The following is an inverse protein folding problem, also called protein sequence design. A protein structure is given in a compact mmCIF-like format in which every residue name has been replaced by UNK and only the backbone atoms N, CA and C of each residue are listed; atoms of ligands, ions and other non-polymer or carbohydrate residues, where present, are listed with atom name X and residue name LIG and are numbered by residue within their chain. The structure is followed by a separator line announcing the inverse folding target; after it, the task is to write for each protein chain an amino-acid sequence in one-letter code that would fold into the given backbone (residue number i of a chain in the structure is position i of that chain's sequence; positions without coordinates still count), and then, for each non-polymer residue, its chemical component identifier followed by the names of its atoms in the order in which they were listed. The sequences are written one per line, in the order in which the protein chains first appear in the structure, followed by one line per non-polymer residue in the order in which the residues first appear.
data_IF_933757292360
#
_entry.id   IF_933757292360
#
_cell.length_a   1.000
_cell.length_b   1.000
_cell.length_c   1.000
_cell.angle_alpha   90.00
_cell.angle_beta   90.00
_cell.angle_gamma   90.00
#
_symmetry.space_group_name_H-M   'P 1'
#
loop_
_entity.id
_entity.type
_entity.pdbx_description
1 polymer ?
#
# COMPACT_ATOMS: atom_id res chain seq x y z
N UNK A 1 -31.92 -15.50 26.00
CA UNK A 1 -31.75 -15.03 26.84
C UNK A 1 -30.74 -13.45 26.52
N UNK A 2 -31.43 -13.14 25.49
CA UNK A 2 -30.13 -11.72 25.05
C UNK A 2 -31.58 -10.66 24.85
N UNK A 3 -32.53 -10.38 25.01
CA UNK A 3 -33.81 -9.64 24.85
C UNK A 3 -33.55 -8.62 26.76
N UNK A 4 -32.87 -9.30 27.42
CA UNK A 4 -33.08 -8.12 28.80
C UNK A 4 -31.82 -7.38 29.16
N UNK A 5 -30.85 -6.96 28.14
CA UNK A 5 -29.90 -6.37 28.54
C UNK A 5 -29.98 -4.70 27.90
N UNK A 6 -30.73 -4.74 26.47
CA UNK A 6 -30.85 -3.48 25.91
C UNK A 6 -32.23 -2.30 26.95
N UNK A 7 -33.10 -3.46 27.34
CA UNK A 7 -33.77 -2.61 28.05
C UNK A 7 -33.64 -1.82 29.33
N UNK A 8 -32.34 -2.79 29.97
CA UNK A 8 -31.77 -2.25 31.24
C UNK A 8 -30.64 -1.00 30.93
N UNK A 9 -29.98 -1.11 29.56
CA UNK A 9 -29.41 0.13 29.17
C UNK A 9 -30.85 1.65 28.97
N UNK A 10 -31.67 0.90 28.42
CA UNK A 10 -32.42 2.10 27.79
C UNK A 10 -32.79 2.80 28.93
N UNK A 11 -33.50 2.22 30.19
CA UNK A 11 -34.27 2.19 31.65
C UNK A 11 -33.09 3.18 32.11
N UNK A 12 -31.58 2.93 32.39
CA UNK A 12 -30.90 3.63 32.69
C UNK A 12 -30.38 5.10 31.93
N UNK A 13 -30.59 5.20 30.68
CA UNK A 13 -30.43 6.57 30.19
C UNK A 13 -31.22 7.44 30.24
N UNK A 14 -32.79 6.89 30.55
CA UNK A 14 -33.61 7.44 30.61
C UNK A 14 -33.67 8.29 32.20
N UNK A 15 -33.64 7.43 33.22
CA UNK A 15 -32.97 7.61 34.53
C UNK A 15 -31.96 8.77 34.75
N UNK A 16 -30.62 8.32 34.03
CA UNK A 16 -29.64 9.24 34.16
C UNK A 16 -29.98 11.02 33.25
N UNK A 17 -31.23 10.87 32.56
CA UNK A 17 -31.62 12.34 31.97
C UNK A 17 -32.57 12.65 33.17
N UNK A 18 -33.94 12.15 33.00
CA UNK A 18 -34.91 12.37 34.48
C UNK A 18 -33.78 13.09 35.15
N UNK A 19 -33.12 12.23 36.24
CA UNK A 19 -32.28 13.04 37.47
C UNK A 19 -31.19 13.99 36.90
N UNK A 20 -31.08 14.34 35.81
CA UNK A 20 -30.16 15.49 35.45
C UNK A 20 -30.93 16.57 35.10
N UNK A 21 -32.21 16.27 34.52
CA UNK A 21 -33.28 17.24 34.79
C UNK A 21 -34.28 17.58 36.08
N UNK A 22 -33.67 17.04 37.27
CA UNK A 22 -34.09 17.07 38.20
C UNK A 22 -32.62 17.66 39.08
N UNK A 23 -32.16 17.63 38.79
CA UNK A 23 -30.61 18.06 39.37
C UNK A 23 -30.50 20.13 38.98
N UNK A 24 -30.63 20.01 37.58
CA UNK A 24 -30.28 21.16 36.90
C UNK A 24 -31.50 21.92 36.84
N UNK A 25 -32.95 21.39 36.97
CA UNK A 25 -34.05 22.02 36.59
C UNK A 25 -34.54 23.08 38.08
N UNK A 26 -35.59 24.39 37.92
CA UNK A 26 -35.89 25.44 38.65
C UNK A 26 -36.25 24.71 40.35
N UNK A 27 -36.45 23.49 40.24
CA UNK A 27 -36.94 22.99 41.34
C UNK A 27 -35.98 21.98 42.00
N UNK A 28 -34.53 22.11 41.99
CA UNK A 28 -33.67 21.27 42.20
C UNK A 28 -33.85 21.28 44.02
N UNK A 29 -33.89 22.21 45.08
CA UNK A 29 -33.93 22.17 46.26
C UNK A 29 -34.67 21.37 46.81
N UNK A 30 -36.29 21.39 46.12
CA UNK A 30 -36.85 20.08 47.00
C UNK A 30 -36.80 18.62 46.46
N UNK A 31 -35.95 18.52 45.16
CA UNK A 31 -35.85 17.19 45.11
C UNK A 31 -34.35 16.50 45.73
N UNK A 32 -33.29 17.48 45.80
CA UNK A 32 -32.28 17.23 47.00
C UNK A 32 -32.85 16.91 48.53
N UNK A 33 -33.65 17.78 48.99
CA UNK A 33 -34.48 17.36 50.17
C UNK A 33 -35.09 16.35 50.31
N UNK A 34 -35.89 15.73 48.91
CA UNK A 34 -36.67 14.30 49.22
C UNK A 34 -35.50 13.08 49.03
N UNK A 35 -34.36 13.64 48.56
CA UNK A 35 -33.38 12.46 48.39
C UNK A 35 -32.90 12.01 49.76
N UNK A 36 -32.51 13.34 50.55
CA UNK A 36 -32.05 13.14 51.77
C UNK A 36 -32.96 12.97 52.98
N UNK A 37 -34.39 12.43 52.43
CA UNK A 37 -35.70 11.72 53.31
C UNK A 37 -35.11 10.53 53.02
N UNK A 38 -35.04 9.63 52.09
CA UNK A 38 -34.68 8.40 51.39
C UNK A 38 -33.47 7.69 52.64
N UNK A 39 -33.93 5.72 52.36
CA UNK A 39 -33.01 4.85 52.70
C UNK A 39 -31.59 5.31 52.75
N UNK A 40 -30.81 5.06 53.23
CA UNK A 40 -29.02 5.64 52.39
C UNK A 40 -28.37 4.83 51.92
N UNK A 41 -28.89 3.48 51.25
CA UNK A 41 -28.24 3.01 50.39
C UNK A 41 -28.81 3.65 48.95
N UNK A 42 -30.33 3.46 49.29
CA UNK A 42 -30.86 4.50 48.07
C UNK A 42 -30.21 5.51 47.88
N UNK A 43 -29.74 6.51 48.77
CA UNK A 43 -29.13 8.19 48.86
C UNK A 43 -28.31 8.00 48.14
N UNK A 44 -26.92 7.07 48.44
CA UNK A 44 -25.66 6.77 48.11
C UNK A 44 -25.73 6.08 46.62
N UNK A 45 -26.58 5.14 46.05
CA UNK A 45 -26.86 4.82 44.95
C UNK A 45 -27.44 6.01 44.04
N UNK A 46 -28.24 6.49 44.32
CA UNK A 46 -28.80 7.94 43.38
C UNK A 46 -27.58 9.31 43.43
N UNK A 47 -26.79 8.93 44.69
CA UNK A 47 -25.95 10.25 44.52
C UNK A 47 -24.51 9.61 44.05
N UNK A 48 -24.33 8.88 43.88
CA UNK A 48 -23.52 8.17 42.79
C UNK A 48 -24.18 8.32 41.24
N UNK A 49 -24.95 8.01 40.69
CA UNK A 49 -25.46 8.51 39.65
C UNK A 49 -25.90 10.06 39.44
N UNK A 50 -26.05 11.07 39.76
CA UNK A 50 -25.88 12.60 40.04
C UNK A 50 -24.57 13.02 39.76
N UNK A 51 -23.31 12.61 40.64
CA UNK A 51 -22.31 12.61 39.83
C UNK A 51 -21.85 12.33 38.90
N UNK A 52 -21.92 11.33 38.17
CA UNK A 52 -21.51 10.73 36.78
C UNK A 52 -22.51 12.28 35.93
N UNK A 53 -23.58 12.73 36.33
CA UNK A 53 -24.12 13.29 35.12
C UNK A 53 -23.70 14.55 35.27
N UNK A 54 -23.22 15.12 36.78
CA UNK A 54 -22.91 16.65 37.01
C UNK A 54 -21.31 16.62 37.09
N UNK A 55 -20.73 15.91 37.13
CA UNK A 55 -18.80 15.72 37.24
C UNK A 55 -18.14 15.10 35.83
N UNK A 56 -19.25 13.68 35.35
CA UNK A 56 -17.93 13.42 34.30
C UNK A 56 -18.09 13.56 32.86
N UNK A 57 -19.55 14.68 32.51
CA UNK A 57 -19.56 15.52 31.38
C UNK A 57 -20.20 14.48 30.50
N UNK A 58 -19.64 13.09 30.46
CA UNK A 58 -20.32 12.48 29.33
C UNK A 58 -21.87 11.90 28.69
N UNK A 59 -22.49 12.82 29.34
CA UNK A 59 -24.11 12.22 29.09
C UNK A 59 -24.77 13.38 28.96
N UNK A 60 -24.00 14.57 29.38
CA UNK A 60 -24.40 16.41 29.02
C UNK A 60 -23.80 16.99 27.83
N UNK A 61 -24.58 17.35 26.59
CA UNK A 61 -24.34 17.99 25.96
C UNK A 61 -23.84 19.32 25.94
N UNK A 62 -22.45 19.54 26.30
CA UNK A 62 -21.96 21.39 26.61
C UNK A 62 -22.02 21.97 25.08
N UNK A 63 -22.85 22.82 25.88
CA UNK A 63 -23.54 24.01 24.07
C UNK A 63 -22.17 24.58 23.30
N UNK A 64 -20.74 24.30 24.05
CA UNK A 64 -20.06 25.04 23.60
C UNK A 64 -18.96 24.02 22.97
N UNK A 65 -19.24 22.69 23.18
CA UNK A 65 -18.88 21.31 22.18
C UNK A 65 -19.48 21.37 20.85
N UNK A 66 -20.74 21.68 21.30
CA UNK A 66 -21.19 22.03 19.36
C UNK A 66 -20.87 23.25 18.71
N UNK A 67 -19.98 24.11 19.31
CA UNK A 67 -19.67 25.33 18.93
C UNK A 67 -18.32 24.27 17.99
N UNK A 68 -17.80 23.69 18.60
CA UNK A 68 -16.38 23.52 18.15
C UNK A 68 -16.29 22.20 16.82
N UNK A 69 -17.45 21.70 16.51
CA UNK A 69 -17.87 21.18 15.19
C UNK A 69 -17.44 21.65 13.71
N UNK A 70 -16.64 21.45 13.37
CA UNK A 70 -15.63 22.16 12.04
C UNK A 70 -17.03 22.09 11.08
N UNK A 71 -17.44 21.27 11.15
CA UNK A 71 -18.64 21.20 9.78
C UNK A 71 -20.21 21.71 9.94
N UNK A 72 -19.86 22.66 8.85
CA UNK A 72 -21.36 23.08 9.13
C UNK A 72 -22.71 22.36 8.53
N UNK A 73 -22.21 21.18 7.49
CA UNK A 73 -24.01 20.54 7.47
C UNK A 73 -23.94 19.50 8.99
N UNK A 74 -22.99 18.67 9.66
CA UNK A 74 -23.13 18.10 10.25
C UNK A 74 -23.81 18.76 11.57
N UNK A 75 -23.40 20.02 11.85
CA UNK A 75 -24.14 20.61 12.82
C UNK A 75 -25.51 21.19 12.85
N UNK A 76 -25.73 21.11 11.31
CA UNK A 76 -27.06 21.51 10.94
C UNK A 76 -28.24 20.15 11.24
N UNK A 77 -27.60 19.25 10.78
CA UNK A 77 -28.56 18.19 10.84
C UNK A 77 -28.35 17.38 12.31
N UNK A 78 -27.91 18.22 13.35
CA UNK A 78 -27.66 17.57 14.37
C UNK A 78 -28.98 18.59 15.10
N UNK A 79 -28.51 19.88 15.51
CA UNK A 79 -29.62 20.84 15.49
C UNK A 79 -30.86 20.73 15.05
N UNK A 80 -31.00 20.39 13.81
CA UNK A 80 -32.93 20.13 13.46
C UNK A 80 -33.10 18.69 13.57
N UNK A 81 -32.12 17.51 13.81
CA UNK A 81 -32.83 16.50 14.77
C UNK A 81 -33.27 16.75 16.28
N UNK A 82 -32.52 17.83 16.95
CA UNK A 82 -32.93 17.65 18.29
C UNK A 82 -33.98 19.00 18.44
N UNK A 83 -34.18 19.60 17.29
CA UNK A 83 -35.38 20.78 17.28
C UNK A 83 -36.64 19.64 17.13
N UNK A 84 -36.42 18.65 16.20
CA UNK A 84 -37.48 17.92 15.93
C UNK A 84 -37.84 16.66 17.46
N UNK A 85 -36.90 16.35 17.81
CA UNK A 85 -36.85 15.51 19.38
C UNK A 85 -37.99 16.41 20.45
N UNK A 86 -37.10 17.74 20.19
CA UNK A 86 -38.04 18.88 21.26
C UNK A 86 -39.42 19.29 20.88
N UNK A 87 -39.91 19.19 19.83
CA UNK A 87 -41.16 19.64 19.14
C UNK A 87 -41.99 18.40 19.44
N UNK A 88 -41.63 16.57 19.28
CA UNK A 88 -41.98 15.65 19.71
C UNK A 88 -42.08 15.89 21.28
N UNK A 89 -41.07 16.02 22.46
CA UNK A 89 -41.50 15.99 23.39
C UNK A 89 -42.43 17.11 23.81
N UNK A 90 -42.73 18.35 23.33
CA UNK A 90 -43.86 19.20 23.96
C UNK A 90 -44.71 18.96 23.49
N UNK A 91 -44.88 18.31 22.39
CA UNK A 91 -46.34 17.24 21.91
C UNK A 91 -47.17 16.71 23.07
N UNK A 92 -46.34 15.72 23.17
CA UNK A 92 -46.53 14.89 24.25
C UNK A 92 -46.47 15.42 25.78
N UNK A 93 -45.87 16.59 26.46
CA UNK A 93 -45.66 17.14 27.02
C UNK A 93 -47.46 17.43 27.38
N UNK A 94 -47.76 18.65 26.17
CA UNK A 94 -48.93 18.68 25.89
C UNK A 94 -50.15 17.90 26.00
N UNK A 95 -49.84 16.84 25.32
CA UNK A 95 -50.86 15.81 25.85
C UNK A 95 -51.09 14.92 27.42
N UNK A 96 -49.85 15.39 27.85
CA UNK A 96 -50.03 14.41 28.86
C UNK A 96 -50.41 15.63 30.71
N UNK A 97 -50.39 17.17 29.95
CA UNK A 97 -51.08 18.09 30.14
C UNK A 97 -52.34 18.14 30.23
N UNK A 98 -53.21 17.65 29.59
CA UNK A 98 -54.43 17.90 28.87
C UNK A 98 -55.29 16.70 29.70
N UNK A 99 -54.32 15.49 29.71
CA UNK A 99 -55.00 14.18 30.49
C UNK A 99 -54.80 14.33 31.91
N UNK A 100 -53.85 15.49 32.50
CA UNK A 100 -53.82 15.84 33.76
C UNK A 100 -54.72 16.54 34.26
N UNK A 101 -55.39 17.52 33.16
CA UNK A 101 -56.12 18.47 33.07
C UNK A 101 -57.75 17.83 33.03
N UNK A 102 -57.91 16.82 32.51
CA UNK A 102 -59.34 15.92 32.93
C UNK A 102 -59.18 15.42 34.19
N UNK A 103 -58.52 14.87 34.26
CA UNK A 103 -58.53 14.36 35.68
C UNK A 103 -59.01 15.19 37.07
N UNK A 104 -58.38 16.79 36.81
CA UNK A 104 -58.70 17.45 37.63
C UNK A 104 -60.04 18.13 37.68
N UNK A 105 -60.64 18.26 36.42
CA UNK A 105 -61.79 18.11 35.95
C UNK A 105 -62.68 17.33 36.48
N UNK A 106 -62.63 15.94 35.96
CA UNK A 106 -63.50 15.03 36.42
C UNK A 106 -64.04 14.78 38.09
N UNK A 107 -62.58 15.61 38.73
CA UNK A 107 -62.63 15.53 40.68
C UNK A 107 -64.07 16.63 40.71
N UNK A 108 -64.43 17.37 40.19
CA UNK A 108 -64.75 18.28 40.55
C UNK A 108 -66.81 17.65 39.86
N UNK A 109 -66.77 16.67 39.01
CA UNK A 109 -68.62 16.38 38.68
C UNK A 109 -68.45 15.12 39.63
N UNK A 110 -67.48 14.11 40.38
CA UNK A 110 -68.25 13.22 40.64
C UNK A 110 -68.18 13.26 41.94
N UNK A 111 -69.50 13.60 42.73
CA UNK A 111 -70.33 13.22 44.15
C UNK A 111 -72.07 13.28 43.72
N UNK A 112 -72.19 12.23 43.53
CA UNK A 112 -73.79 11.33 43.52
C UNK A 112 -73.78 10.38 43.12
N UNK A 113 -73.63 8.90 43.76
CA UNK A 113 -74.22 8.59 44.95
C UNK A 113 -74.56 7.12 45.01
N UNK A 114 -74.05 6.37 46.01
CA UNK A 114 -74.41 5.15 46.04
C UNK A 114 -76.14 4.87 46.47
N UNK A 115 -76.53 3.94 45.74
CA UNK A 115 -76.98 2.92 47.01
C UNK A 115 -77.94 1.88 45.97
N UNK A 116 -77.32 0.54 45.92
CA UNK A 116 -78.74 -0.54 46.27
C UNK A 116 -79.33 -0.52 47.94
N UNK A 117 -80.61 -0.37 48.11
CA UNK A 117 -81.54 -0.23 48.78
C UNK A 117 -82.51 -0.85 48.39
N UNK A 118 -83.02 -1.84 48.73
CA UNK A 118 -84.41 -2.25 49.57
C UNK A 118 -85.58 -1.27 49.38
N UNK A 119 -86.79 -2.21 49.07
CA UNK A 119 -88.34 -1.75 49.79
C UNK A 119 -88.86 -3.13 49.86
N UNK A 120 -88.56 -4.15 50.56
CA UNK A 120 -90.24 -4.39 51.58
C UNK A 120 -90.64 -3.29 52.37
N UNK A 121 -91.93 -4.07 53.18
CA UNK A 121 -92.45 -3.40 54.21
C UNK A 121 -93.64 -2.08 53.62
N UNK A 122 -94.69 -1.77 54.40
CA UNK A 122 -95.36 -2.76 54.72
C UNK A 122 -97.05 -1.57 54.96
N UNK A 123 -97.84 -2.57 55.53
CA UNK A 123 -99.62 -2.24 56.26
C UNK A 123 -100.36 -0.96 55.26
N UNK A 124 -101.54 -1.42 55.20
CA UNK A 124 -102.45 -1.32 56.11
C UNK A 124 -104.12 -2.43 55.40
N UNK A 125 -103.85 -3.37 56.31
CA UNK A 125 -105.04 -3.22 57.17
C UNK A 125 -106.40 -4.17 57.06
N UNK A 126 -106.52 -4.77 57.92
CA UNK A 126 -107.70 -6.14 58.18
C UNK A 126 -108.96 -5.54 58.18
N UNK A 127 -109.48 -6.04 56.85
CA UNK A 127 -111.31 -5.70 57.62
C UNK A 127 -111.47 -6.84 57.64
N UNK A 128 -112.40 -7.63 58.30
CA UNK A 128 -113.06 -8.36 59.01
C UNK A 128 -114.73 -7.83 58.06
N UNK A 129 -115.15 -8.93 58.17
CA UNK A 129 -116.92 -8.34 58.54
C UNK A 129 -118.01 -8.86 57.83
N UNK A 130 -118.92 -9.91 57.80
CA UNK A 130 -120.00 -9.20 57.23
C UNK A 130 -120.68 -9.98 55.59
N UNK A 131 -120.77 -11.35 55.82
CA UNK A 131 -121.85 -11.73 54.26
C UNK A 131 -123.12 -11.22 55.07
N UNK A 132 -123.36 -10.07 54.13
CA UNK A 132 -125.03 -9.49 54.90
C UNK A 132 -125.76 -10.20 53.36
N UNK A 133 -126.49 -10.67 53.90
CA UNK A 133 -127.65 -11.40 53.25
C UNK A 133 -128.09 -10.08 53.12
N UNK A 134 -128.54 -9.02 52.18
CA UNK A 134 -129.26 -7.84 52.11
C UNK A 134 -128.97 -6.95 50.73
N UNK A 135 -130.31 -7.20 49.76
CA UNK A 135 -130.33 -6.37 48.34
C UNK A 135 -129.95 -4.69 48.66
N UNK A 136 -128.79 -4.71 48.13
CA UNK A 136 -128.29 -3.12 47.97
C UNK A 136 -129.42 -2.67 47.55
N UNK A 137 -129.80 -1.14 48.12
CA UNK A 137 -130.52 -0.17 47.30
C UNK A 137 -129.70 0.25 46.04
N UNK A 138 -130.28 0.86 45.10
CA UNK A 138 -129.59 1.24 43.98
C UNK A 138 -129.57 2.55 44.31
N UNK A 139 -128.05 2.65 43.47
CA UNK A 139 -126.74 3.72 43.69
C UNK A 139 -127.54 4.53 43.57
N UNK A 140 -127.24 6.00 44.65
CA UNK A 140 -127.97 7.04 44.53
C UNK A 140 -126.92 8.19 43.44
N UNK A 141 -127.27 9.14 42.30
CA UNK A 141 -127.05 9.65 41.68
C UNK A 141 -125.82 9.79 41.12
N UNK A 142 -125.33 10.78 42.94
CA UNK A 142 -123.63 11.07 43.03
C UNK A 142 -122.90 9.78 42.72
N UNK A 143 -123.22 8.64 43.48
CA UNK A 143 -122.33 7.29 43.58
C UNK A 143 -121.91 6.68 42.50
N UNK A 144 -123.19 6.44 41.07
CA UNK A 144 -123.32 6.15 39.74
C UNK A 144 -122.06 7.17 39.01
N UNK A 145 -122.33 8.52 38.87
CA UNK A 145 -121.28 9.32 38.37
C UNK A 145 -119.76 9.29 38.87
N UNK A 146 -119.44 9.08 40.07
CA UNK A 146 -118.21 8.98 41.03
C UNK A 146 -117.51 7.75 40.61
N UNK A 147 -118.64 6.42 40.54
CA UNK A 147 -117.95 5.08 39.67
C UNK A 147 -117.50 5.05 38.19
N UNK A 148 -118.36 5.93 37.39
CA UNK A 148 -117.78 6.47 36.50
C UNK A 148 -117.02 7.18 36.32
N UNK A 149 -116.53 8.32 36.94
CA UNK A 149 -115.11 8.81 37.02
C UNK A 149 -114.37 8.07 37.51
N UNK A 150 -114.42 6.95 38.57
CA UNK A 150 -113.38 6.09 38.88
C UNK A 150 -113.13 4.92 37.70
N UNK A 151 -114.20 4.94 36.79
CA UNK A 151 -114.10 3.76 36.05
C UNK A 151 -112.79 4.21 35.18
N UNK A 152 -113.37 5.78 34.31
CA UNK A 152 -112.37 6.40 33.24
C UNK A 152 -110.52 6.61 33.77
N UNK A 153 -110.79 7.00 34.98
CA UNK A 153 -109.56 7.11 35.94
C UNK A 153 -108.42 5.99 35.71
N UNK A 154 -109.28 5.22 36.25
CA UNK A 154 -108.86 3.49 35.61
C UNK A 154 -108.62 3.34 34.54
N UNK A 155 -109.25 3.13 32.98
CA UNK A 155 -108.95 3.47 32.36
C UNK A 155 -107.75 4.47 31.57
N UNK A 156 -107.61 5.38 31.84
CA UNK A 156 -106.72 5.90 31.99
C UNK A 156 -105.03 5.82 32.35
N UNK A 157 -104.55 5.06 33.55
CA UNK A 157 -103.88 4.63 34.53
C UNK A 157 -103.49 3.20 33.57
N UNK A 158 -104.61 2.54 33.19
CA UNK A 158 -104.08 1.24 31.98
C UNK A 158 -103.15 1.84 30.98
N UNK A 159 -103.81 2.79 30.13
CA UNK A 159 -103.73 3.67 29.26
C UNK A 159 -102.14 3.95 29.07
N UNK A 160 -102.10 4.40 30.60
CA UNK A 160 -100.45 5.03 31.09
C UNK A 160 -99.39 4.16 31.00
N UNK A 161 -99.64 2.84 31.53
CA UNK A 161 -99.19 1.69 31.71
C UNK A 161 -98.55 1.09 30.79
N UNK A 162 -99.64 1.02 29.60
CA UNK A 162 -99.52 0.27 28.34
C UNK A 162 -98.39 1.36 27.84
N UNK A 163 -98.51 2.28 27.71
CA UNK A 163 -97.56 3.20 26.86
C UNK A 163 -96.15 3.36 27.33
N UNK A 164 -95.93 3.46 28.66
CA UNK A 164 -94.80 3.19 29.59
C UNK A 164 -94.11 1.39 29.16
N UNK A 165 -95.03 0.70 29.43
CA UNK A 165 -94.54 -0.50 28.82
C UNK A 165 -94.15 -0.73 27.04
N UNK A 166 -94.56 -0.09 26.08
CA UNK A 166 -94.29 0.20 25.17
C UNK A 166 -92.89 0.87 24.61
N UNK A 167 -92.73 2.10 25.66
CA UNK A 167 -91.53 3.02 25.72
C UNK A 167 -90.48 2.24 26.22
N UNK A 168 -90.78 1.25 26.98
CA UNK A 168 -89.92 0.84 27.94
C UNK A 168 -89.32 -0.60 26.62
N UNK A 169 -90.03 -1.47 25.78
CA UNK A 169 -89.84 -2.46 24.81
C UNK A 169 -88.78 -1.00 23.56
N UNK A 170 -89.21 -0.10 23.29
CA UNK A 170 -88.27 0.97 22.30
C UNK A 170 -87.02 1.14 23.33
N UNK A 171 -86.90 1.26 24.14
CA UNK A 171 -85.72 2.08 25.32
C UNK A 171 -84.83 0.59 24.97
N UNK A 172 -85.55 -0.23 25.00
CA UNK A 172 -84.64 -2.14 25.04
C UNK A 172 -84.04 -1.96 23.41
N UNK A 173 -85.17 -1.84 22.58
CA UNK A 173 -84.63 -1.26 21.09
C UNK A 173 -83.28 -1.15 21.27
N UNK A 174 -83.71 0.35 21.40
CA UNK A 174 -82.42 1.19 21.09
C UNK A 174 -81.45 1.16 21.65
N UNK A 175 -81.48 0.35 23.16
CA UNK A 175 -80.03 -0.09 23.97
C UNK A 175 -78.93 -1.00 22.81
N UNK A 176 -80.13 -2.20 22.57
CA UNK A 176 -79.02 -3.53 21.92
C UNK A 176 -78.55 -3.01 20.81
N UNK A 177 -79.52 -2.04 20.03
CA UNK A 177 -79.00 -1.05 18.60
C UNK A 177 -77.30 -0.37 18.88
N UNK A 178 -77.49 0.76 20.37
CA UNK A 178 -76.29 0.98 20.58
C UNK A 178 -75.42 -0.09 20.89
N UNK A 179 -75.48 -1.15 21.60
CA UNK A 179 -74.40 -1.85 22.02
C UNK A 179 -73.85 -2.53 20.71
N UNK A 180 -74.65 -3.28 19.76
CA UNK A 180 -74.73 -3.53 18.62
C UNK A 180 -73.26 -2.72 17.51
N UNK A 181 -74.02 -1.14 17.67
CA UNK A 181 -73.30 -0.23 17.01
C UNK A 181 -71.57 0.12 17.64
N UNK A 182 -71.74 -0.10 19.00
CA UNK A 182 -70.21 -0.44 19.76
C UNK A 182 -69.66 -1.25 19.44
N UNK A 183 -70.18 -2.60 19.42
CA UNK A 183 -68.74 -3.53 19.17
C UNK A 183 -68.74 -3.19 17.82
N UNK A 184 -69.60 -3.05 16.57
CA UNK A 184 -69.22 -2.58 15.38
C UNK A 184 -67.38 -1.31 15.11
N UNK A 185 -67.68 -0.48 16.25
CA UNK A 185 -66.69 0.77 16.51
C UNK A 185 -65.70 0.30 16.92
N UNK A 186 -66.03 -0.82 17.55
CA UNK A 186 -64.77 -1.45 18.58
C UNK A 186 -63.77 -2.53 17.07
N UNK A 187 -64.55 -3.21 16.45
CA UNK A 187 -63.83 -4.49 14.87
C UNK A 187 -63.44 -2.72 14.22
N UNK A 188 -64.02 -2.28 13.71
CA UNK A 188 -63.36 -0.79 13.00
C UNK A 188 -62.19 -0.24 13.53
N UNK A 189 -62.05 -0.32 14.76
CA UNK A 189 -60.79 0.36 15.65
C UNK A 189 -59.60 -0.57 15.35
N UNK A 190 -59.60 -1.60 15.55
CA UNK A 190 -58.75 -2.98 15.48
C UNK A 190 -58.77 -3.37 14.14
N UNK A 191 -59.56 -3.09 12.76
CA UNK A 191 -59.10 -3.22 11.58
C UNK A 191 -58.13 -1.80 11.18
N UNK A 192 -58.38 -0.82 11.67
CA UNK A 192 -57.25 0.37 11.83
C UNK A 192 -56.24 -0.19 12.02
N UNK A 193 -56.27 -0.57 13.38
CA UNK A 193 -54.65 -0.28 13.91
C UNK A 193 -53.97 -1.63 12.77
N UNK A 194 -54.56 -2.67 12.58
CA UNK A 194 -53.80 -3.79 11.91
C UNK A 194 -53.46 -3.15 10.93
N UNK A 195 -54.37 -2.32 9.92
CA UNK A 195 -54.10 -1.59 8.55
C UNK A 195 -52.63 -0.53 8.69
N UNK A 196 -52.74 0.19 9.96
CA UNK A 196 -51.80 1.05 10.60
C UNK A 196 -49.88 0.29 10.18
N UNK A 197 -50.53 -1.25 11.24
CA UNK A 197 -49.23 -1.86 11.32
C UNK A 197 -48.85 -2.37 9.69
N UNK A 198 -49.48 -2.87 8.73
CA UNK A 198 -49.53 -3.40 7.67
C UNK A 198 -48.74 -2.36 7.24
N UNK A 199 -49.02 -0.60 7.04
CA UNK A 199 -49.13 0.34 6.32
C UNK A 199 -47.49 0.77 6.88
N UNK A 200 -46.66 0.10 7.89
CA UNK A 200 -45.64 0.71 8.56
C UNK A 200 -44.38 -0.52 8.61
N UNK A 201 -45.05 -1.86 7.77
CA UNK A 201 -44.42 -2.90 7.55
C UNK A 201 -44.04 -3.05 6.06
N UNK A 202 -45.06 -2.27 5.02
CA UNK A 202 -44.79 -1.88 3.89
C UNK A 202 -43.45 -0.78 3.46
N UNK A 203 -43.72 0.45 4.33
CA UNK A 203 -42.67 1.42 4.08
C UNK A 203 -41.16 0.67 4.79
N UNK A 204 -41.21 -0.14 5.71
CA UNK A 204 -39.73 -0.59 5.96
C UNK A 204 -39.35 -1.50 4.92
N UNK A 205 -40.11 -2.01 4.17
CA UNK A 205 -39.63 -3.21 2.78
C UNK A 205 -39.29 -1.75 1.78
N UNK A 206 -40.30 -0.84 1.93
CA UNK A 206 -39.80 -0.29 0.30
C UNK A 206 -38.36 0.60 0.75
N UNK A 207 -38.52 1.07 2.14
CA UNK A 207 -37.05 1.45 2.58
C UNK A 207 -35.69 0.89 2.27
N UNK A 208 -35.97 -0.88 2.76
CA UNK A 208 -35.07 -1.91 2.35
C UNK A 208 -34.73 -1.93 0.66
N UNK A 209 -36.16 -1.80 0.07
CA UNK A 209 -35.60 -2.05 -1.55
C UNK A 209 -34.61 -0.87 -1.78
N UNK A 210 -35.51 -0.09 -1.57
CA UNK A 210 -34.12 1.76 -1.93
C UNK A 210 -33.04 1.24 -1.78
N UNK A 211 -32.57 0.96 -0.32
CA UNK A 211 -31.11 0.47 0.09
C UNK A 211 -30.99 -0.79 -0.84
N UNK A 212 -31.28 -1.83 -1.00
CA UNK A 212 -30.33 -3.02 -2.35
C UNK A 212 -30.63 -1.88 -3.29
N UNK A 213 -31.15 -1.06 -4.10
CA UNK A 213 -31.50 -0.92 -5.22
C UNK A 213 -29.97 -0.02 -5.65
N UNK A 214 -29.62 1.03 -4.15
CA UNK A 214 -28.45 1.95 -4.27
C UNK A 214 -27.41 0.80 -4.08
N UNK A 215 -27.11 -0.44 -3.85
CA UNK A 215 -26.19 -1.44 -3.84
C UNK A 215 -26.12 -1.75 -4.95
N UNK A 216 -27.14 -1.96 -5.79
CA UNK A 216 -27.12 -3.07 -7.07
C UNK A 216 -26.43 -1.80 -7.90
N UNK A 217 -26.87 -0.60 -8.11
CA UNK A 217 -26.23 0.55 -8.51
C UNK A 217 -24.63 0.59 -8.34
N UNK A 218 -24.45 0.44 -7.23
CA UNK A 218 -22.66 0.80 -7.03
C UNK A 218 -22.01 -0.47 -7.43
N UNK A 219 -22.77 -1.56 -7.40
CA UNK A 219 -22.11 -3.22 -7.82
C UNK A 219 -22.16 -3.15 -9.33
N UNK A 220 -22.76 -2.37 -10.38
CA UNK A 220 -22.67 -2.42 -11.54
C UNK A 220 -21.84 -1.24 -11.95
N UNK A 221 -21.39 -0.55 -11.38
CA UNK A 221 -19.74 0.40 -11.11
C UNK A 221 -18.96 -0.30 -10.95
N UNK A 222 -18.80 -1.10 -9.94
CA UNK A 222 -17.61 -1.53 -10.18
C UNK A 222 -17.72 -3.30 -10.59
N UNK A 223 -18.97 -3.60 -11.35
CA UNK A 223 -18.40 -4.28 -12.15
C UNK A 223 -17.46 -3.55 -13.74
N UNK A 224 -18.56 -3.04 -14.19
CA UNK A 224 -17.65 -1.92 -15.04
C UNK A 224 -16.41 -1.62 -15.17
N UNK A 225 -15.50 -1.05 -13.76
CA UNK A 225 -14.57 -0.59 -13.61
C UNK A 225 -13.43 -2.06 -13.72
N UNK A 226 -14.25 -3.10 -13.15
CA UNK A 226 -13.76 -4.37 -13.51
C UNK A 226 -13.28 -5.07 -14.62
N UNK A 227 -14.18 -4.59 -15.45
CA UNK A 227 -13.92 -4.96 -16.78
C UNK A 227 -13.34 -3.46 -17.60
N UNK A 228 -12.82 -3.03 -17.49
CA UNK A 228 -11.99 -1.93 -17.68
C UNK A 228 -10.75 -2.08 -16.93
N UNK A 229 -10.53 -2.89 -15.98
CA UNK A 229 -9.10 -3.44 -15.22
C UNK A 229 -8.83 -4.69 -16.18
N UNK A 230 -10.05 -5.35 -16.47
CA UNK A 230 -9.52 -6.64 -17.13
C UNK A 230 -9.22 -6.32 -18.93
N UNK A 231 -9.53 -5.38 -19.10
CA UNK A 231 -9.05 -5.08 -20.68
C UNK A 231 -7.58 -4.64 -20.40
N UNK A 232 -7.39 -3.41 -19.61
CA UNK A 232 -6.08 -2.79 -19.18
C UNK A 232 -5.19 -3.95 -18.79
N UNK A 233 -5.52 -5.24 -18.32
CA UNK A 233 -4.51 -6.40 -18.21
C UNK A 233 -4.59 -6.77 -19.26
N UNK A 234 -5.22 -7.08 -20.43
CA UNK A 234 -5.08 -7.48 -21.67
C UNK A 234 -3.96 -6.50 -22.25
N UNK A 235 -4.14 -5.51 -22.11
CA UNK A 235 -3.41 -4.45 -22.89
C UNK A 235 -1.44 -4.35 -22.48
N UNK A 236 -1.53 -4.57 -20.79
CA UNK A 236 -0.59 -4.94 -20.43
C UNK A 236 0.36 -6.49 -20.50
N UNK A 237 -0.12 -7.63 -21.05
CA UNK A 237 0.37 -8.99 -21.60
C UNK A 237 0.26 -8.60 -22.72
N UNK A 238 -0.22 -7.74 -23.95
CA UNK A 238 0.08 -7.34 -24.95
C UNK A 238 1.80 -6.79 -24.75
N UNK A 239 1.70 -5.78 -24.20
CA UNK A 239 2.93 -5.11 -24.52
C UNK A 239 3.92 -5.54 -23.56
N UNK A 240 3.92 -6.52 -22.66
CA UNK A 240 5.36 -7.00 -22.24
C UNK A 240 5.29 -8.44 -23.33
N UNK A 241 4.30 -9.37 -24.29
CA UNK A 241 5.00 -10.01 -24.87
C UNK A 241 5.78 -9.22 -26.12
N UNK A 242 5.39 -8.05 -26.55
CA UNK A 242 5.71 -7.03 -27.43
C UNK A 242 7.32 -6.67 -26.93
N UNK A 243 7.95 -6.93 -25.54
CA UNK A 243 8.80 -6.38 -25.07
C UNK A 243 10.13 -7.61 -24.90
N UNK A 244 9.07 -8.90 -24.77
CA UNK A 244 9.93 -9.94 -24.62
C UNK A 244 10.63 -10.09 -26.26
N UNK A 245 9.58 -9.82 -26.90
CA UNK A 245 10.04 -10.21 -28.78
C UNK A 245 11.09 -9.31 -29.36
N UNK A 246 11.08 -7.61 -28.82
CA UNK A 246 12.19 -6.68 -29.47
C UNK A 246 13.51 -7.36 -28.23
N UNK A 247 13.23 -7.82 -27.35
CA UNK A 247 14.68 -8.57 -26.32
C UNK A 247 15.09 -9.52 -27.01
N UNK A 248 14.54 -10.41 -27.69
CA UNK A 248 14.88 -11.59 -28.79
C UNK A 248 15.70 -11.31 -29.85
N UNK A 249 15.18 -9.85 -30.47
CA UNK A 249 15.09 -9.16 -31.80
C UNK A 249 16.74 -8.61 -31.32
N UNK A 250 16.83 -7.89 -30.29
CA UNK A 250 17.98 -7.38 -30.16
C UNK A 250 19.31 -8.51 -29.88
N UNK A 251 18.89 -9.20 -28.82
CA UNK A 251 19.87 -10.52 -28.50
C UNK A 251 20.78 -11.13 -30.14
N UNK A 252 19.78 -11.36 -30.97
CA UNK A 252 19.91 -12.12 -32.04
C UNK A 252 20.75 -10.83 -33.12
N UNK A 253 20.50 -9.28 -32.88
CA UNK A 253 21.19 -8.68 -33.46
C UNK A 253 22.70 -8.65 -32.50
N UNK A 254 22.87 -8.56 -31.40
CA UNK A 254 23.93 -8.42 -30.82
C UNK A 254 25.09 -9.51 -31.20
N UNK A 255 24.31 -11.08 -31.40
CA UNK A 255 24.93 -12.14 -31.61
C UNK A 255 25.15 -11.83 -33.30
N UNK A 256 24.53 -11.05 -33.97
CA UNK A 256 25.14 -11.24 -35.70
C UNK A 256 26.85 -10.18 -35.73
N UNK A 257 26.81 -8.95 -34.77
CA UNK A 257 27.34 -7.84 -34.13
C UNK A 257 28.49 -8.39 -33.80
N UNK A 258 28.64 -9.79 -33.04
CA UNK A 258 29.54 -10.25 -32.26
C UNK A 258 30.40 -11.31 -33.48
N UNK A 259 29.64 -11.59 -34.20
CA UNK A 259 29.94 -12.52 -35.42
C UNK A 259 30.91 -11.65 -36.76
N UNK A 260 30.28 -10.52 -36.49
CA UNK A 260 31.08 -9.65 -37.70
C UNK A 260 32.31 -9.25 -36.73
N UNK A 261 31.97 -8.74 -35.62
CA UNK A 261 33.80 -8.23 -34.88
C UNK A 261 34.59 -9.66 -34.78
N UNK A 262 34.18 -10.56 -34.45
CA UNK A 262 35.25 -11.69 -34.98
C UNK A 262 35.82 -11.96 -36.02
N UNK A 263 34.76 -11.49 -37.43
CA UNK A 263 35.53 -11.95 -38.52
C UNK A 263 36.40 -10.71 -38.82
N UNK A 264 36.41 -9.68 -38.36
CA UNK A 264 36.97 -8.47 -38.57
C UNK A 264 38.60 -8.53 -37.88
N UNK A 265 38.37 -8.55 -36.58
CA UNK A 265 39.59 -9.43 -35.63
C UNK A 265 40.50 -10.42 -36.62
N UNK A 266 39.96 -11.22 -36.95
CA UNK A 266 40.63 -12.48 -37.74
C UNK A 266 41.10 -11.75 -39.00
N UNK A 267 40.48 -10.93 -39.75
CA UNK A 267 40.78 -10.35 -41.11
C UNK A 267 42.30 -9.54 -40.21
N UNK A 268 42.18 -8.71 -39.09
CA UNK A 268 43.49 -7.96 -38.38
C UNK A 268 44.43 -8.68 -38.45
N UNK A 269 44.22 -9.52 -37.90
CA UNK A 269 45.71 -10.78 -37.05
C UNK A 269 45.91 -10.97 -38.47
N UNK A 270 45.37 -11.37 -40.03
CA UNK A 270 45.76 -11.43 -41.01
C UNK A 270 46.73 -10.87 -41.38
N UNK A 271 45.70 -9.52 -41.77
CA UNK A 271 47.16 -8.37 -42.14
C UNK A 271 48.60 -7.89 -41.18
N UNK A 272 48.10 -8.29 -39.82
CA UNK A 272 49.32 -8.06 -38.89
C UNK A 272 50.50 -9.31 -39.59
N UNK A 273 50.07 -10.48 -39.55
CA UNK A 273 51.04 -11.58 -40.20
C UNK A 273 51.61 -11.56 -41.18
N UNK A 274 50.89 -10.58 -42.44
CA UNK A 274 51.29 -10.17 -43.58
C UNK A 274 52.27 -8.90 -43.74
N UNK A 275 52.02 -8.36 -42.97
CA UNK A 275 53.09 -7.07 -42.28
C UNK A 275 54.44 -7.64 -41.86
N UNK A 276 54.31 -9.01 -40.69
CA UNK A 276 55.72 -9.43 -40.50
C UNK A 276 55.98 -10.44 -41.33
N UNK A 277 55.47 -10.57 -42.26
CA UNK A 277 55.42 -11.50 -43.30
C UNK A 277 57.13 -10.32 -44.55
N UNK A 278 56.29 -9.56 -44.43
CA UNK A 278 56.64 -8.11 -45.30
C UNK A 278 57.61 -7.23 -44.62
N UNK A 279 58.22 -7.36 -43.48
CA UNK A 279 59.13 -7.33 -42.43
C UNK A 279 60.11 -8.20 -42.58
N UNK A 280 60.46 -9.10 -42.80
CA UNK A 280 61.25 -10.25 -43.17
C UNK A 280 62.02 -10.43 -44.17
N UNK A 281 60.69 -10.05 -45.27
CA UNK A 281 61.34 -10.00 -46.64
C UNK A 281 62.05 -9.20 -47.14
N UNK A 282 61.92 -7.72 -46.21
CA UNK A 282 62.81 -6.42 -46.45
C UNK A 282 64.35 -6.88 -45.67
N UNK A 283 63.82 -7.51 -44.18
CA UNK A 283 65.39 -7.76 -43.66
C UNK A 283 66.19 -8.86 -45.15
N UNK A 284 65.80 -9.90 -45.17
CA UNK A 284 66.07 -10.98 -46.02
C UNK A 284 66.62 -10.17 -47.68
N UNK A 285 66.26 -8.84 -47.89
CA UNK A 285 66.42 -8.04 -49.07
C UNK A 285 67.55 -7.53 -48.70
N UNK A 286 67.99 -6.75 -47.62
CA UNK A 286 68.69 -5.79 -46.84
C UNK A 286 70.49 -6.74 -46.98
N UNK A 287 70.22 -7.80 -45.65
CA UNK A 287 71.02 -8.95 -45.75
C UNK A 287 71.74 -9.52 -47.50
N UNK A 288 70.88 -9.40 -48.39
CA UNK A 288 71.31 -10.21 -49.76
C UNK A 288 72.52 -8.75 -50.14
N UNK A 289 71.64 -7.52 -50.37
CA UNK A 289 72.09 -6.08 -50.81
C UNK A 289 73.96 -6.20 -49.90
N UNK A 290 73.99 -6.57 -48.53
CA UNK A 290 75.47 -6.46 -47.44
C UNK A 290 76.17 -7.55 -48.06
N UNK A 291 75.96 -8.97 -48.42
CA UNK A 291 76.32 -9.93 -49.02
C UNK A 291 76.87 -9.31 -50.40
N UNK A 292 76.07 -8.91 -51.39
CA UNK A 292 76.08 -8.11 -52.39
C UNK A 292 77.56 -7.29 -52.54
N UNK A 293 77.17 -6.59 -51.38
CA UNK A 293 78.35 -5.26 -51.02
C UNK A 293 79.87 -6.11 -50.96
N UNK A 294 79.60 -6.70 -49.56
CA UNK A 294 81.16 -8.04 -49.04
C UNK A 294 81.82 -8.55 -50.65
N UNK A 295 80.73 -8.90 -51.51
CA UNK A 295 81.44 -9.74 -52.55
C UNK A 295 82.06 -8.69 -53.04
N UNK A 296 81.51 -7.60 -53.99
CA UNK A 296 82.00 -6.51 -54.07
C UNK A 296 83.35 -5.94 -54.03
N UNK A 297 83.34 -5.72 -52.66
CA UNK A 297 84.50 -5.40 -51.87
C UNK A 297 85.69 -6.37 -51.63
N UNK A 298 85.54 -7.94 -51.62
CA UNK A 298 86.34 -9.01 -52.14
C UNK A 298 86.79 -9.00 -53.47
N UNK A 299 86.07 -8.64 -54.34
CA UNK A 299 86.16 -8.69 -55.72
C UNK A 299 87.49 -7.48 -55.76
N UNK A 300 87.11 -6.11 -55.49
CA UNK A 300 88.33 -5.22 -55.78
C UNK A 300 89.49 -5.24 -54.73
N UNK A 301 89.38 -6.51 -53.44
CA UNK A 301 90.47 -6.49 -53.05
C UNK A 301 91.28 -7.69 -53.52
N UNK A 302 90.55 -9.19 -54.07
CA UNK A 302 91.30 -9.56 -55.46
C UNK A 302 91.67 -8.86 -56.28
N UNK A 303 91.36 -7.84 -57.27
CA UNK A 303 91.82 -7.10 -58.03
C UNK A 303 92.88 -6.26 -57.69
N UNK A 304 92.79 -5.81 -56.22
CA UNK A 304 94.34 -4.95 -55.91
C UNK A 304 95.40 -5.80 -55.80
N UNK A 305 95.27 -7.20 -55.00
CA UNK A 305 96.18 -7.94 -55.17
C UNK A 305 96.63 -8.75 -56.56
N UNK A 306 95.94 -8.54 -57.33
CA UNK A 306 96.60 -9.27 -58.47
C UNK A 306 97.56 -7.69 -59.12
N UNK A 307 96.83 -6.59 -58.76
CA UNK A 307 97.67 -5.78 -59.58
C UNK A 307 99.20 -5.49 -58.33
N UNK A 308 99.04 -5.82 -57.28
CA UNK A 308 99.96 -5.80 -56.95
C UNK A 308 100.98 -6.91 -56.65
N UNK A 309 100.35 -7.66 -57.03
CA UNK A 309 101.25 -9.20 -57.47
C UNK A 309 101.90 -8.94 -59.00
N UNK A 310 101.57 -8.61 -59.92
CA UNK A 310 102.01 -8.06 -61.37
C UNK A 310 102.72 -6.93 -60.90
N UNK A 311 102.83 -6.01 -59.69
CA UNK A 311 103.74 -4.76 -59.60
C UNK A 311 105.26 -5.90 -58.79
N UNK A 312 104.83 -6.77 -58.10
CA UNK A 312 106.12 -7.58 -57.77
C UNK A 312 106.62 -8.36 -58.57
N UNK A 313 106.09 -9.60 -59.59
CA UNK A 313 106.38 -9.92 -60.39
C UNK A 313 107.57 -9.11 -61.58
N UNK A 314 106.93 -7.69 -62.13
CA UNK A 314 107.72 -7.23 -62.45
C UNK A 314 109.00 -6.54 -61.97
N UNK A 315 108.54 -6.48 -60.38
CA UNK A 315 109.88 -6.03 -59.32
C UNK A 315 110.95 -7.27 -59.63
N UNK A 316 110.62 -8.60 -59.25
CA UNK A 316 110.87 -9.63 -59.73
C UNK A 316 112.07 -9.79 -61.27
N UNK A 317 111.47 -9.91 -61.67
CA UNK A 317 111.78 -9.73 -63.10
C UNK A 317 113.19 -8.57 -63.58
N UNK A 318 112.71 -7.15 -62.92
CA UNK A 318 113.79 -6.24 -62.94
C UNK A 318 115.18 -6.82 -61.80
N UNK A 319 114.90 -6.95 -60.95
CA UNK A 319 115.74 -7.60 -60.01
C UNK A 319 116.96 -9.22 -60.87
N UNK A 320 115.67 -9.89 -60.72
CA UNK A 320 116.33 -11.14 -61.92
C UNK A 320 117.28 -10.57 -62.95
N UNK A 321 116.73 -9.31 -64.09
CA UNK A 321 117.60 -9.19 -65.02
C UNK A 321 119.05 -8.50 -64.62
N UNK A 322 118.70 -7.97 -63.39
CA UNK A 322 119.87 -6.80 -62.85
C UNK A 322 120.89 -7.99 -61.96
N UNK A 323 120.33 -9.08 -61.24
CA UNK A 323 121.62 -10.38 -60.90
C UNK A 323 121.67 -10.67 -62.13
N UNK A 324 121.13 -11.02 -63.28
CA UNK A 324 121.55 -11.83 -64.89
C UNK A 324 122.95 -10.95 -65.09
N UNK A 325 122.34 -9.57 -65.05
CA UNK A 325 123.45 -8.96 -65.43
C UNK A 325 124.69 -8.67 -64.54
N UNK A 326 124.19 -8.81 -63.06
CA UNK A 326 125.34 -9.17 -62.24
C UNK A 326 126.24 -10.28 -62.46
N UNK A 327 125.61 -11.21 -62.41
CA UNK A 327 125.90 -12.51 -62.81
C UNK A 327 126.56 -12.65 -63.94
N UNK A 328 126.24 -11.63 -64.99
CA UNK A 328 127.21 -11.69 -66.31
C UNK A 328 128.46 -10.96 -65.83
N UNK A 329 128.49 -10.07 -65.07
CA UNK A 329 129.58 -8.58 -64.47
C UNK A 329 130.40 -9.55 -63.57
N UNK A 330 129.55 -10.75 -62.53
CA UNK A 330 130.56 -11.48 -61.74
C UNK A 330 131.41 -12.89 -62.76
N UNK A 331 130.25 -13.22 -64.02
CA UNK A 331 131.10 -14.23 -65.19
C UNK A 331 131.97 -13.46 -65.77
N UNK A 332 132.54 -12.41 -65.30
CA UNK A 332 133.76 -11.42 -65.77
C UNK A 332 134.42 -11.15 -65.03
N UNK A 333 134.31 -11.69 -62.90
CA UNK A 333 134.94 -11.00 -62.46
C UNK A 333 135.40 -12.10 -61.54
N UNK A 334 135.22 -12.91 -61.72
CA UNK A 334 135.21 -14.53 -60.73
C UNK A 334 135.33 -16.10 -61.97
N UNK A 335 136.91 -16.27 -62.77
CA UNK A 335 138.00 -16.54 -62.11
C UNK A 335 138.18 -15.90 -60.35
N UNK A 336 138.07 -16.65 -59.31
CA UNK A 336 138.38 -16.37 -58.14
C UNK A 336 137.23 -16.50 -56.67
N UNK A 337 137.58 -17.86 -56.63
CA UNK A 337 137.16 -18.42 -55.11
C UNK A 337 136.50 -17.83 -54.02
N UNK A 338 135.43 -17.93 -53.51
CA UNK A 338 134.86 -18.56 -51.74
C UNK A 338 135.07 -17.45 -51.15
N UNK A 339 134.11 -17.06 -50.19
CA UNK A 339 134.20 -17.66 -48.36
C UNK A 339 132.94 -17.25 -47.67
N UNK A 340 132.53 -18.39 -47.00
CA UNK A 340 131.17 -18.67 -46.11
C UNK A 340 131.51 -17.55 -44.98
N UNK A 341 130.10 -16.79 -44.45
CA UNK A 341 130.24 -16.74 -42.98
C UNK A 341 129.03 -16.67 -42.68
N UNK A 342 128.93 -17.20 -41.78
CA UNK A 342 127.74 -17.89 -40.78
C UNK A 342 127.30 -16.99 -39.80
N UNK A 343 126.44 -16.17 -39.44
CA UNK A 343 125.62 -15.19 -38.36
C UNK A 343 124.37 -15.13 -38.21
N UNK A 344 123.53 -15.55 -37.19
CA UNK A 344 123.41 -15.38 -35.77
C UNK A 344 123.07 -14.32 -35.07
N UNK A 345 121.82 -13.78 -35.25
CA UNK A 345 120.62 -12.82 -34.64
C UNK A 345 119.89 -12.78 -33.35
N UNK A 346 120.75 -13.40 -32.26
CA UNK A 346 119.91 -13.08 -30.91
C UNK A 346 120.02 -11.66 -30.44
N UNK A 347 118.98 -10.40 -31.22
CA UNK A 347 119.03 -9.18 -30.47
C UNK A 347 117.46 -8.53 -30.80
N UNK A 348 116.39 -9.44 -31.23
CA UNK A 348 115.32 -8.89 -31.43
C UNK A 348 113.87 -9.43 -30.33
N UNK A 349 114.52 -10.45 -29.58
CA UNK A 349 113.54 -10.69 -28.74
C UNK A 349 112.97 -10.17 -27.13
N UNK A 350 114.03 -8.82 -27.04
CA UNK A 350 113.64 -8.40 -26.10
C UNK A 350 112.99 -6.54 -26.22
N UNK A 351 112.74 -6.68 -27.91
CA UNK A 351 111.45 -5.47 -28.25
C UNK A 351 110.69 -5.74 -28.52
N UNK A 352 110.28 -7.28 -29.13
CA UNK A 352 109.00 -7.93 -28.64
C UNK A 352 108.23 -7.91 -27.57
N UNK A 353 108.75 -8.14 -26.11
CA UNK A 353 108.25 -8.22 -25.10
C UNK A 353 107.85 -7.06 -24.62
N UNK A 354 108.09 -5.89 -24.93
CA UNK A 354 107.74 -4.12 -25.11
C UNK A 354 106.50 -4.40 -25.57
N UNK A 355 106.53 -4.58 -26.67
CA UNK A 355 105.48 -4.35 -27.79
C UNK A 355 103.88 -4.92 -27.35
N UNK A 356 104.51 -5.90 -26.98
CA UNK A 356 102.86 -6.95 -25.94
C UNK A 356 102.88 -6.26 -25.52
N UNK A 357 103.39 -5.96 -24.46
CA UNK A 357 102.88 -4.99 -23.25
C UNK A 357 102.41 -3.69 -23.42
N UNK A 358 102.74 -3.20 -24.66
CA UNK A 358 102.09 -1.93 -25.07
C UNK A 358 100.47 -2.62 -25.75
N UNK A 359 100.57 -3.70 -26.16
CA UNK A 359 99.09 -4.00 -26.76
C UNK A 359 98.56 -4.49 -25.62
N UNK A 360 98.66 -4.83 -24.57
CA UNK A 360 98.05 -5.83 -23.47
C UNK A 360 97.57 -4.68 -23.05
N UNK A 361 98.29 -3.57 -22.48
CA UNK A 361 97.47 -2.18 -21.82
C UNK A 361 96.54 -1.19 -22.96
N UNK A 362 96.95 -1.59 -24.00
CA UNK A 362 95.34 -0.89 -25.12
C UNK A 362 94.32 -1.68 -25.14
N UNK A 363 94.62 -3.25 -24.84
CA UNK A 363 93.63 -3.82 -24.48
C UNK A 363 92.35 -3.65 -23.11
N UNK A 364 93.43 -3.94 -22.07
CA UNK A 364 92.92 -3.44 -20.98
C UNK A 364 92.09 -1.96 -20.67
N UNK A 365 92.50 -1.09 -21.48
CA UNK A 365 91.85 0.27 -21.75
C UNK A 365 90.54 0.25 -22.61
N UNK A 366 90.53 -1.03 -23.52
CA UNK A 366 89.42 -0.65 -24.14
C UNK A 366 88.43 -1.92 -23.47
N UNK A 367 88.88 -2.75 -22.70
CA UNK A 367 88.29 -3.61 -21.99
C UNK A 367 87.34 -2.46 -20.64
N UNK A 368 88.00 -1.69 -20.54
CA UNK A 368 87.51 -0.59 -18.78
C UNK A 368 86.61 0.28 -19.96
N UNK A 369 86.84 1.03 -21.06
CA UNK A 369 85.90 1.41 -21.70
C UNK A 369 84.90 0.81 -22.11
N UNK A 370 84.81 -0.64 -22.64
CA UNK A 370 83.74 -1.34 -22.93
C UNK A 370 82.70 -1.56 -21.60
N UNK A 371 83.47 -2.05 -20.40
CA UNK A 371 82.99 -1.93 -18.90
C UNK A 371 82.03 -0.60 -18.50
N UNK A 372 82.44 0.29 -19.08
CA UNK A 372 81.80 1.42 -18.39
C UNK A 372 81.07 1.81 -19.51
N UNK A 373 80.54 1.24 -21.06
CA UNK A 373 79.66 1.50 -21.70
C UNK A 373 78.27 0.54 -21.57
N UNK A 374 79.14 -1.11 -20.89
CA UNK A 374 78.21 -1.52 -20.42
C UNK A 374 77.29 -1.40 -19.16
N UNK A 375 77.89 -0.94 -17.94
CA UNK A 375 77.21 -0.45 -17.12
C UNK A 375 76.45 1.30 -17.63
N UNK A 376 76.70 1.84 -18.32
CA UNK A 376 76.06 2.85 -18.61
C UNK A 376 74.46 2.34 -20.05
N UNK A 377 74.73 0.96 -20.49
CA UNK A 377 73.42 0.51 -20.96
C UNK A 377 72.64 -0.13 -20.31
N UNK A 378 72.68 -0.46 -18.64
CA UNK A 378 72.33 -1.46 -17.83
C UNK A 378 71.79 -0.17 -16.88
N UNK A 379 71.68 0.84 -17.18
CA UNK A 379 71.29 1.93 -16.38
C UNK A 379 70.45 3.44 -16.91
N UNK A 380 70.24 2.93 -18.23
CA UNK A 380 69.12 3.93 -19.47
C UNK A 380 68.02 3.63 -19.76
N UNK A 381 67.04 4.36 -19.51
CA UNK A 381 65.53 4.60 -20.19
C UNK A 381 64.66 3.55 -20.38
N UNK A 382 65.15 2.20 -20.66
CA UNK A 382 64.07 0.67 -21.07
C UNK A 382 63.40 0.48 -18.94
N UNK A 383 64.45 0.43 -18.48
CA UNK A 383 64.35 -0.08 -16.58
C UNK A 383 63.17 1.29 -16.28
N UNK A 384 63.88 2.11 -16.69
CA UNK A 384 62.41 3.25 -15.98
C UNK A 384 61.33 4.05 -16.44
N UNK A 385 61.46 3.14 -17.79
CA UNK A 385 59.63 3.41 -18.48
C UNK A 385 59.02 2.14 -18.38
N UNK A 386 59.83 1.10 -18.09
CA UNK A 386 59.16 -0.17 -17.45
C UNK A 386 58.73 0.34 -15.90
N UNK A 387 59.33 0.60 -15.28
CA UNK A 387 58.95 1.12 -13.72
C UNK A 387 58.18 2.01 -14.26
N UNK A 388 57.84 2.86 -15.10
CA UNK A 388 56.82 4.35 -15.28
C UNK A 388 55.48 3.05 -15.39
N UNK A 389 55.63 2.22 -16.30
CA UNK A 389 54.49 1.64 -16.69
C UNK A 389 53.61 0.94 -16.11
N UNK A 390 54.39 0.15 -15.06
CA UNK A 390 54.47 -0.77 -13.97
C UNK A 390 53.79 0.31 -13.00
N UNK A 391 53.85 1.12 -12.19
CA UNK A 391 53.00 2.16 -11.78
C UNK A 391 51.92 2.57 -12.25
N UNK A 392 52.09 2.86 -13.53
CA UNK A 392 50.99 3.22 -14.21
C UNK A 392 49.88 2.21 -14.13
N UNK A 393 49.92 0.85 -14.50
CA UNK A 393 49.33 0.10 -13.84
C UNK A 393 48.34 -0.79 -12.85
N UNK A 394 49.73 -0.04 -12.09
CA UNK A 394 49.14 -0.51 -10.38
C UNK A 394 48.31 0.52 -10.25
N UNK A 395 48.17 1.83 -10.60
CA UNK A 395 46.79 2.62 -10.31
C UNK A 395 45.70 2.51 -10.92
N UNK A 396 45.82 1.84 -12.10
CA UNK A 396 44.68 1.28 -12.89
C UNK A 396 43.99 0.71 -12.26
N UNK A 397 44.58 -0.59 -11.75
CA UNK A 397 44.30 -1.73 -10.87
C UNK A 397 43.75 -1.52 -9.24
N UNK A 398 44.23 -0.72 -8.91
CA UNK A 398 43.42 0.07 -7.43
C UNK A 398 42.38 1.00 -8.08
N UNK A 399 42.19 1.96 -8.95
CA UNK A 399 41.23 2.28 -9.34
C UNK A 399 39.50 1.91 -9.91
N UNK A 400 40.25 0.31 -10.39
CA UNK A 400 39.61 -0.56 -10.71
C UNK A 400 38.90 -1.70 -9.87
N UNK A 401 39.72 -1.75 -9.10
CA UNK A 401 39.29 -2.50 -7.23
C UNK A 401 38.51 -1.43 -6.49
N UNK A 402 38.81 0.05 -6.62
CA UNK A 402 37.66 0.81 -5.73
C UNK A 402 36.52 0.58 -6.17
N UNK A 403 36.26 0.79 -7.86
CA UNK A 403 34.97 0.27 -8.40
C UNK A 403 34.43 -0.83 -8.56
N UNK A 404 34.85 -1.56 -8.17
CA UNK A 404 34.47 -3.08 -7.88
C UNK A 404 34.00 -3.35 -6.78
N UNK A 405 34.41 -3.08 -6.04
CA UNK A 405 33.89 -2.76 -4.26
C UNK A 405 32.69 -1.31 -3.95
N UNK A 406 32.77 -0.44 -4.96
CA UNK A 406 31.25 0.30 -4.69
C UNK A 406 30.30 -0.65 -5.30
N UNK A 407 30.48 -1.08 -6.46
CA UNK A 407 29.24 -1.75 -7.52
C UNK A 407 28.96 -3.03 -6.74
N UNK A 408 29.82 -3.41 -5.48
CA UNK A 408 29.67 -4.89 -4.72
C UNK A 408 28.66 -4.37 -3.89
N UNK A 409 28.99 -2.81 -3.22
CA UNK A 409 28.01 -2.46 -2.22
C UNK A 409 26.54 -1.90 -2.71
N UNK A 410 26.65 -1.78 -3.69
CA UNK A 410 25.18 -1.29 -4.49
C UNK A 410 24.41 -2.56 -5.27
N UNK A 411 25.35 -3.58 -5.26
CA UNK A 411 24.68 -5.02 -5.34
C UNK A 411 23.74 -5.70 -4.33
N UNK A 412 24.73 -5.49 -2.61
CA UNK A 412 24.51 -5.87 -1.41
C UNK A 412 23.24 -4.76 -1.19
N UNK A 413 23.65 -3.79 -1.59
CA UNK A 413 21.94 -2.91 -0.82
C UNK A 413 20.97 -3.16 -2.17
N UNK A 414 21.15 -3.79 -3.27
CA UNK A 414 20.37 -4.46 -3.97
C UNK A 414 19.60 -5.64 -3.44
N UNK A 415 20.23 -6.15 -3.08
CA UNK A 415 20.22 -7.29 -2.30
C UNK A 415 19.05 -7.22 -1.06
N UNK A 416 19.19 -6.40 -0.17
CA UNK A 416 18.89 -6.17 0.93
C UNK A 416 17.11 -5.48 0.61
N UNK A 417 17.01 -4.67 -0.25
CA UNK A 417 16.17 -3.94 -0.62
C UNK A 417 14.95 -5.02 -1.14
N UNK A 418 15.83 -5.74 -2.04
CA UNK A 418 14.90 -7.00 -2.47
C UNK A 418 14.11 -7.99 -1.19
N UNK A 419 15.10 -8.22 -0.56
CA UNK A 419 14.51 -8.89 0.66
C UNK A 419 13.60 -8.53 1.81
N UNK A 420 13.55 -7.04 1.58
CA UNK A 420 12.53 -6.40 2.31
C UNK A 420 11.38 -6.50 1.34
N UNK A 421 11.33 -6.04 0.40
CA UNK A 421 10.04 -6.39 -0.47
C UNK A 421 9.62 -7.60 -0.97
N UNK A 422 9.84 -8.23 -0.61
CA UNK A 422 9.82 -9.72 -0.30
C UNK A 422 8.90 -10.57 0.66
N UNK A 423 9.84 -9.88 1.55
CA UNK A 423 9.54 -10.00 3.09
C UNK A 423 7.72 -9.08 3.39
N UNK A 424 7.61 -8.10 2.74
CA UNK A 424 6.70 -7.26 3.06
C UNK A 424 5.63 -7.76 1.79
N UNK A 425 6.14 -8.46 0.68
CA UNK A 425 5.13 -9.46 -0.24
C UNK A 425 4.23 -10.49 0.07
N UNK A 426 5.01 -11.47 1.54
CA UNK A 426 4.95 -12.38 2.19
C UNK A 426 4.15 -12.15 2.97
N UNK A 427 4.31 -11.22 3.82
CA UNK A 427 3.42 -10.52 4.68
C UNK A 427 1.72 -10.67 4.13
N UNK A 428 1.94 -9.41 2.69
CA UNK A 428 0.28 -9.15 2.18
C UNK A 428 -0.33 -10.68 2.00
N UNK A 429 0.83 -11.55 1.51
CA UNK A 429 0.20 -12.46 1.19
C UNK A 429 -0.51 -13.68 2.10
N UNK A 430 0.42 -13.46 3.62
CA UNK A 430 -0.14 -14.12 4.45
C UNK A 430 -1.60 -13.40 5.35
N UNK A 431 -1.63 -12.29 4.88
CA UNK A 431 -2.82 -10.87 5.38
C UNK A 431 -4.00 -11.62 4.10
N UNK A 432 -3.74 -11.46 3.28
CA UNK A 432 -4.68 -11.81 2.15
C UNK A 432 -5.27 -13.06 2.21
N UNK A 433 -4.34 -14.10 2.72
CA UNK A 433 -4.61 -15.63 2.97
C UNK A 433 -5.89 -15.80 4.09
N UNK A 434 -5.61 -15.19 5.15
CA UNK A 434 -6.50 -14.59 6.70
C UNK A 434 -7.79 -14.48 6.04
N UNK A 435 -7.74 -13.41 5.26
CA UNK A 435 -9.24 -12.56 4.94
C UNK A 435 -9.82 -12.91 3.78
N UNK A 436 -9.23 -14.18 2.90
CA UNK A 436 -9.81 -15.25 2.45
C UNK A 436 -10.53 -16.75 3.19
N UNK A 437 -10.17 -16.86 4.16
CA UNK A 437 -10.39 -17.82 5.39
C UNK A 437 -11.76 -17.62 6.29
N UNK A 438 -11.63 -16.01 6.23
CA UNK A 438 -12.61 -15.75 7.10
C UNK A 438 -13.83 -15.38 6.33
N UNK A 439 -14.09 -15.27 4.49
CA UNK A 439 -15.05 -14.63 3.70
C UNK A 439 -15.92 -15.98 3.21
N UNK A 440 -14.99 -17.53 3.99
CA UNK A 440 -15.99 -18.77 3.69
C UNK A 440 -16.66 -19.16 4.91
#
# INVERSE_FOLDING_TARGET
MVVCKTCESDVNTVLLLLLGCAVHGEQRTKFIERIKRMENDLQAALVSQIKKVVEEGDCVLDVKTLELISGGDQKTLVLTHMERIMNERDKYAGSLYEISSERESDDSSSKTGSSFISNEIIRTGKHADIKFDGRMPSPNSMERHNNVELASAKAEVRKLRNMIEEREEVIAELKDQAEAREVNILKMQQERLELIKDARAAKDYRDEVECLQHKLVNYDKLETDNAKLKERVSELEFFKSRVTQLKEENSLMEESCSVLENQLEQCQRKVSNYLNLELKLADYQDQIKQHLSNISEDQKKIENLLVENGHLERKLEREQKKTSDLERKLGEYINGEVYDVREDFGSLATQLSDNDKKRILELELENRKLKTKLESSSDCEESDEMRTKLLRTEIELVEKKKQCEFLSRKVDEFKATLSRVNSEHQEVFCINWHLAQLLK
#
